data_IF_471991632182
#
_entry.id   IF_471991632182
#
_cell.length_a   1.000
_cell.length_b   1.000
_cell.length_c   1.000
_cell.angle_alpha   90.00
_cell.angle_beta   90.00
_cell.angle_gamma   90.00
#
_symmetry.space_group_name_H-M   'P 1'
#
loop_
_entity.id
_entity.type
_entity.pdbx_description
1 polymer ?
#
# COMPACT_ATOMS: atom_id res chain seq x y z
N UNK A 1 6.32 8.60 21.44
CA UNK A 1 7.61 7.88 21.53
C UNK A 1 7.88 6.36 20.30
N UNK A 2 8.58 6.84 19.63
CA UNK A 2 9.29 5.60 18.61
C UNK A 2 10.79 5.00 18.92
N UNK A 3 11.17 4.12 18.63
CA UNK A 3 12.27 3.48 18.55
C UNK A 3 13.67 3.50 17.47
N UNK A 4 14.85 4.28 18.47
CA UNK A 4 15.84 5.11 17.92
C UNK A 4 16.15 4.14 16.67
N UNK A 5 16.21 2.90 16.44
CA UNK A 5 16.60 2.38 15.70
C UNK A 5 16.23 2.72 13.75
N UNK A 6 15.27 3.91 13.96
CA UNK A 6 14.32 3.74 12.86
C UNK A 6 15.48 4.69 12.34
N UNK A 7 15.94 5.73 13.00
CA UNK A 7 16.96 6.89 12.81
C UNK A 7 18.28 5.87 12.15
N UNK A 8 18.97 4.69 12.27
CA UNK A 8 19.50 3.98 12.00
C UNK A 8 19.26 3.17 10.48
N UNK A 9 17.99 3.50 10.04
CA UNK A 9 17.63 2.72 8.71
C UNK A 9 18.23 3.20 7.58
N UNK A 10 18.60 3.03 6.28
CA UNK A 10 19.05 3.47 5.16
C UNK A 10 17.70 3.92 4.66
N UNK A 11 17.25 4.38 5.10
CA UNK A 11 15.88 4.76 3.77
C UNK A 11 15.75 6.33 4.08
N UNK A 12 14.76 6.95 3.35
CA UNK A 12 15.12 8.24 2.92
C UNK A 12 13.73 8.58 4.44
N UNK A 13 14.11 9.93 4.92
CA UNK A 13 13.23 10.40 5.39
C UNK A 13 11.66 10.60 5.76
N UNK A 14 11.13 10.57 4.56
CA UNK A 14 9.43 10.29 3.89
C UNK A 14 9.58 8.42 4.81
N UNK A 15 10.02 7.74 4.83
CA UNK A 15 9.86 6.32 4.58
C UNK A 15 10.06 6.47 6.32
N UNK A 16 10.99 6.77 6.83
CA UNK A 16 10.51 6.51 8.37
C UNK A 16 10.07 7.39 8.86
N UNK A 17 9.35 8.82 8.30
CA UNK A 17 8.16 9.24 8.93
C UNK A 17 7.10 7.89 8.97
N UNK A 18 6.57 7.47 7.76
CA UNK A 18 5.77 6.67 7.58
C UNK A 18 5.92 5.33 8.41
N UNK A 19 6.93 4.52 8.81
CA UNK A 19 7.10 4.09 9.58
C UNK A 19 6.85 4.05 11.15
N UNK A 20 7.51 5.74 11.53
CA UNK A 20 6.65 6.21 13.15
C UNK A 20 5.57 5.90 13.00
N UNK A 21 4.40 6.74 11.50
CA UNK A 21 2.95 7.26 12.02
C UNK A 21 2.47 5.81 12.31
N UNK A 22 2.88 4.44 11.40
CA UNK A 22 2.69 2.61 11.45
C UNK A 22 2.54 2.51 12.73
N UNK A 23 3.89 2.96 13.54
CA UNK A 23 4.13 2.87 14.84
C UNK A 23 3.48 2.85 16.06
N UNK A 24 3.13 3.89 15.80
CA UNK A 24 1.83 4.89 16.84
C UNK A 24 0.73 4.63 16.37
N UNK A 25 0.40 3.43 15.45
CA UNK A 25 -1.17 3.47 14.74
C UNK A 25 -1.51 4.69 14.52
N UNK A 26 -1.34 5.72 14.23
CA UNK A 26 -2.15 6.74 13.45
C UNK A 26 -2.02 6.63 12.12
N UNK A 27 -1.60 5.65 11.23
CA UNK A 27 -2.20 4.70 9.86
C UNK A 27 -2.31 3.11 10.26
N UNK A 28 -3.06 2.60 9.18
CA UNK A 28 -3.32 1.06 9.13
C UNK A 28 -2.02 1.15 7.76
N UNK A 29 -1.91 -0.93 8.06
CA UNK A 29 -1.17 -1.09 7.07
C UNK A 29 -1.46 -0.98 5.65
N UNK A 30 -2.49 -0.67 5.57
CA UNK A 30 -2.77 -0.69 3.95
C UNK A 30 -2.99 0.96 3.89
N UNK A 31 -3.00 1.71 4.18
CA UNK A 31 -2.64 3.25 4.24
C UNK A 31 -1.20 3.94 3.89
N UNK A 32 0.03 2.90 5.01
CA UNK A 32 0.94 2.98 4.89
C UNK A 32 1.80 2.36 3.61
N UNK A 33 0.69 0.73 3.09
CA UNK A 33 1.31 0.36 2.01
C UNK A 33 1.35 1.05 0.78
N UNK A 34 0.30 1.84 0.16
CA UNK A 34 -0.43 2.54 -0.41
C UNK A 34 0.30 4.06 -0.57
N UNK A 35 1.14 4.44 0.31
CA UNK A 35 1.72 5.81 0.30
C UNK A 35 3.39 5.19 0.08
N UNK A 36 3.66 4.05 0.47
CA UNK A 36 4.95 3.27 0.70
C UNK A 36 5.57 3.20 -1.27
N UNK A 37 4.26 2.35 -1.44
CA UNK A 37 4.22 2.03 -3.17
C UNK A 37 4.25 3.68 -3.56
N UNK A 38 3.58 4.24 -3.71
CA UNK A 38 3.76 6.01 -4.35
C UNK A 38 4.93 6.61 -4.13
N UNK A 39 5.70 6.20 -2.85
CA UNK A 39 7.26 6.51 -2.88
C UNK A 39 8.18 6.15 -3.63
N UNK A 40 8.25 4.70 -3.55
CA UNK A 40 9.17 4.16 -4.76
C UNK A 40 8.53 3.57 -6.02
N UNK A 41 7.47 3.86 -6.39
CA UNK A 41 7.43 3.72 -7.41
C UNK A 41 7.65 4.57 -8.48
N UNK A 42 9.00 4.34 -8.76
CA UNK A 42 10.36 5.63 -10.41
C UNK A 42 8.86 4.97 -11.75
N UNK A 43 8.54 4.28 -11.58
CA UNK A 43 7.67 3.46 -12.87
C UNK A 43 6.76 5.21 -13.11
N UNK A 44 7.11 5.54 -14.32
CA UNK A 44 5.64 6.73 -14.31
C UNK A 44 4.51 5.72 -15.03
N UNK A 45 3.75 6.05 -14.26
CA UNK A 45 2.18 5.45 -14.57
C UNK A 45 1.80 5.20 -15.53
N UNK A 46 2.34 3.91 -15.99
CA UNK A 46 1.18 3.87 -17.54
C UNK A 46 0.19 3.22 -16.86
N UNK A 47 -0.76 4.21 -17.09
CA UNK A 47 -2.24 3.97 -16.43
C UNK A 47 -3.04 3.21 -16.51
N UNK A 48 -2.57 1.49 -16.15
CA UNK A 48 -3.74 0.55 -15.72
C UNK A 48 -4.77 1.14 -15.06
N UNK A 49 -5.79 1.49 -15.98
CA UNK A 49 -7.13 1.77 -15.35
C UNK A 49 -7.39 0.28 -15.05
N UNK A 50 -6.96 -0.33 -14.20
CA UNK A 50 -7.92 -1.30 -13.63
C UNK A 50 -9.14 -1.40 -12.91
N UNK A 51 -10.19 -1.25 -14.01
CA UNK A 51 -11.59 -1.41 -14.21
C UNK A 51 -11.90 -2.54 -12.70
N UNK A 52 -12.53 -2.12 -11.47
CA UNK A 52 -12.80 -2.90 -10.52
C UNK A 52 -14.26 -3.42 -10.86
N UNK A 53 -15.20 -3.69 -12.05
CA UNK A 53 -16.07 -3.90 -12.13
C UNK A 53 -16.31 -5.43 -12.97
N UNK A 54 -14.90 -6.32 -13.01
CA UNK A 54 -15.12 -7.47 -13.36
C UNK A 54 -14.65 -8.48 -12.37
N UNK A 55 -14.88 -8.47 -11.30
CA UNK A 55 -15.10 -9.53 -10.12
C UNK A 55 -16.46 -10.28 -9.45
N UNK A 56 -17.54 -9.41 -10.27
CA UNK A 56 -18.42 -9.52 -9.95
C UNK A 56 -19.41 -10.90 -11.15
N UNK A 57 -18.68 -11.00 -12.08
CA UNK A 57 -19.00 -12.15 -13.24
C UNK A 57 -18.72 -13.77 -12.50
N UNK A 58 -17.79 -13.86 -12.02
CA UNK A 58 -17.65 -15.19 -11.70
C UNK A 58 -18.13 -16.37 -10.82
N UNK A 59 -19.31 -15.64 -10.10
CA UNK A 59 -19.83 -16.23 -9.17
C UNK A 59 -21.11 -16.89 -9.11
N UNK A 60 -21.94 -16.66 -10.95
CA UNK A 60 -23.20 -16.85 -10.82
C UNK A 60 -23.80 -18.23 -11.87
N UNK A 61 -23.08 -18.78 -12.51
CA UNK A 61 -22.74 -19.46 -13.12
C UNK A 61 -22.42 -21.06 -12.92
N UNK A 62 -22.79 -21.82 -11.70
CA UNK A 62 -23.46 -23.24 -11.40
C UNK A 62 -24.93 -23.48 -11.36
N UNK A 63 -25.33 -23.45 -12.69
CA UNK A 63 -26.73 -24.01 -13.01
C UNK A 63 -26.31 -24.99 -14.39
N UNK A 64 -26.56 -26.10 -14.45
CA UNK A 64 -27.27 -27.22 -15.20
C UNK A 64 -26.37 -27.71 -16.01
N UNK A 65 -25.94 -29.10 -15.56
CA UNK A 65 -25.99 -30.51 -16.75
C UNK A 65 -26.51 -31.40 -15.23
#
# INVERSE_FOLDING_TARGET
MYPKFFDKMAFSKEHKDLLIQLYNKEITRNEYNRVLNNLYDTKPKVNENKNQDNLLVSVTNFSNR
#
